data_IF_625191749468
#
_entry.id   IF_625191749468
#
_cell.length_a   1.000
_cell.length_b   1.000
_cell.length_c   1.000
_cell.angle_alpha   90.00
_cell.angle_beta   90.00
_cell.angle_gamma   90.00
#
_symmetry.space_group_name_H-M   'P 1'
#
loop_
_entity.id
_entity.type
_entity.pdbx_description
1 polymer ?
#
# COMPACT_ATOMS: atom_id res chain seq x y z
N UNK A 1 12.85 -14.89 -13.74
CA UNK A 1 11.56 -15.24 -12.83
C UNK A 1 11.83 -14.02 -12.34
N UNK A 2 10.56 -13.03 -11.81
CA UNK A 2 10.79 -11.78 -11.00
C UNK A 2 10.16 -11.96 -9.73
N UNK A 3 10.59 -11.53 -8.69
CA UNK A 3 9.98 -11.32 -7.38
C UNK A 3 9.53 -10.19 -7.15
N UNK A 4 8.09 -10.34 -6.83
CA UNK A 4 7.52 -8.77 -6.45
C UNK A 4 7.70 -8.73 -5.08
N UNK A 5 7.81 -7.97 -4.35
CA UNK A 5 8.12 -7.91 -2.69
C UNK A 5 7.49 -7.04 -2.32
N UNK A 6 6.34 -7.36 -1.19
CA UNK A 6 5.94 -6.36 -0.24
C UNK A 6 6.95 -5.69 0.60
N UNK A 7 7.11 -4.57 0.67
CA UNK A 7 8.42 -3.57 0.82
C UNK A 7 7.91 -3.26 2.33
N UNK A 8 6.60 -3.86 3.20
CA UNK A 8 6.07 -2.89 4.48
C UNK A 8 5.67 -1.95 4.72
N UNK A 9 5.26 -1.58 5.70
CA UNK A 9 4.47 0.03 5.57
C UNK A 9 5.40 0.92 5.71
N UNK A 10 6.74 0.63 5.92
CA UNK A 10 7.44 2.42 6.37
C UNK A 10 9.05 1.99 6.95
N UNK A 11 8.89 1.57 8.17
CA UNK A 11 9.98 1.09 9.27
C UNK A 11 10.59 -0.12 8.25
N UNK A 12 12.32 -0.24 8.01
CA UNK A 12 12.51 -1.10 7.06
C UNK A 12 12.82 -2.43 8.11
N UNK A 13 12.99 -2.55 8.74
CA UNK A 13 12.54 -4.04 10.36
C UNK A 13 11.11 -4.32 10.18
N UNK A 14 10.35 -4.26 9.20
CA UNK A 14 8.68 -4.30 9.46
C UNK A 14 8.57 -5.17 8.08
N UNK A 15 9.65 -5.50 6.99
CA UNK A 15 9.73 -6.01 5.90
C UNK A 15 9.99 -7.69 6.10
N UNK A 16 9.04 -8.64 5.63
CA UNK A 16 9.62 -10.14 5.81
C UNK A 16 10.57 -10.31 5.72
N UNK A 17 11.16 -11.16 6.40
CA UNK A 17 12.46 -12.27 6.79
C UNK A 17 12.50 -12.87 4.68
N UNK A 18 11.80 -13.07 4.21
CA UNK A 18 11.54 -13.40 2.89
C UNK A 18 12.02 -12.65 1.94
N UNK A 19 11.21 -11.07 2.08
CA UNK A 19 11.30 -10.14 1.20
C UNK A 19 12.94 -9.62 1.51
N UNK A 20 13.57 -9.48 2.88
CA UNK A 20 14.97 -8.98 3.04
C UNK A 20 15.54 -9.80 2.17
N UNK A 21 15.88 -11.70 2.27
CA UNK A 21 16.26 -12.55 1.54
C UNK A 21 16.36 -12.53 0.37
N UNK A 22 15.38 -11.66 -0.61
CA UNK A 22 15.10 -11.74 -1.81
C UNK A 22 15.53 -10.45 -1.79
N UNK A 23 16.14 -9.03 -1.21
CA UNK A 23 16.69 -7.97 -1.74
C UNK A 23 18.34 -8.10 -2.08
N UNK A 24 18.48 -9.15 -1.05
CA UNK A 24 20.13 -9.59 -0.51
C UNK A 24 20.57 -10.13 -1.63
N UNK A 25 19.78 -11.19 -2.23
CA UNK A 25 19.77 -12.12 -3.86
C UNK A 25 19.77 -11.12 -4.94
N UNK A 26 18.86 -9.93 -5.03
CA UNK A 26 18.41 -9.16 -6.36
C UNK A 26 19.95 -8.68 -7.06
N UNK A 27 20.09 -9.07 -7.97
CA UNK A 27 21.06 -8.22 -8.98
C UNK A 27 20.10 -6.78 -9.59
N UNK A 28 18.67 -6.39 -9.88
CA UNK A 28 18.18 -5.26 -9.99
C UNK A 28 17.03 -5.43 -8.80
N UNK A 29 17.16 -4.40 -8.81
CA UNK A 29 15.56 -3.61 -8.11
C UNK A 29 14.97 -2.35 -8.74
N UNK A 30 14.10 -2.57 -8.46
CA UNK A 30 12.70 -1.85 -9.44
C UNK A 30 12.23 -1.30 -8.08
N UNK A 31 12.39 -0.45 -7.58
CA UNK A 31 11.06 0.30 -6.07
C UNK A 31 10.13 1.32 -6.53
N UNK A 32 9.21 1.58 -6.51
CA UNK A 32 7.87 1.88 -6.25
C UNK A 32 7.81 3.70 -5.89
N UNK A 33 9.22 4.10 -6.07
CA UNK A 33 9.61 5.19 -5.23
C UNK A 33 9.22 6.01 -4.19
N UNK A 34 8.88 7.06 -3.62
CA UNK A 34 8.68 7.91 -2.08
C UNK A 34 7.92 6.91 -1.65
N UNK A 35 7.45 6.07 -1.40
CA UNK A 35 6.40 5.70 -0.77
C UNK A 35 7.14 4.04 -0.13
N UNK A 36 8.17 3.41 -0.56
CA UNK A 36 9.07 2.96 -0.02
C UNK A 36 10.17 3.34 0.54
N UNK A 37 10.36 3.03 1.75
CA UNK A 37 12.18 3.32 2.07
C UNK A 37 13.13 2.97 1.97
N UNK A 38 13.95 4.17 1.90
CA UNK A 38 14.95 3.66 1.23
C UNK A 38 16.11 3.21 1.90
N UNK A 39 15.88 3.38 2.71
CA UNK A 39 16.81 2.46 3.84
C UNK A 39 16.16 0.78 3.47
N UNK A 40 15.75 0.72 3.03
CA UNK A 40 15.53 -0.90 2.63
C UNK A 40 16.88 -1.47 1.36
N UNK A 41 16.95 -0.51 0.68
CA UNK A 41 17.68 -0.33 -0.79
C UNK A 41 19.13 -1.16 0.45
N UNK A 42 20.14 -0.83 1.42
CA UNK A 42 20.99 -1.06 2.13
C UNK A 42 20.90 -2.21 2.18
N UNK A 43 20.02 -3.27 2.72
CA UNK A 43 19.55 -4.68 2.17
C UNK A 43 19.80 -5.62 0.75
N UNK A 44 20.60 -4.51 0.25
CA UNK A 44 20.93 -4.84 -1.64
C UNK A 44 22.42 -5.22 -1.88
N UNK A 45 22.83 -5.89 -2.67
CA UNK A 45 24.44 -6.12 -2.67
C UNK A 45 24.74 -5.42 -3.45
N UNK A 46 26.23 -4.72 -3.22
CA UNK A 46 26.97 -3.22 -3.80
C UNK A 46 27.13 -3.08 -4.97
N UNK A 47 26.60 -4.33 -6.04
CA UNK A 47 26.61 -4.49 -7.74
C UNK A 47 25.33 -4.62 -7.98
N UNK A 48 24.12 -4.10 -7.28
CA UNK A 48 22.72 -4.26 -7.46
C UNK A 48 22.46 -3.10 -8.33
N UNK A 49 21.62 -3.16 -9.55
CA UNK A 49 21.42 -2.33 -10.35
C UNK A 49 19.85 -1.48 -9.51
N UNK A 50 19.75 -0.28 -9.40
CA UNK A 50 18.74 0.15 -8.77
C UNK A 50 18.03 1.02 -9.56
N UNK A 51 16.48 1.03 -9.83
CA UNK A 51 15.50 1.58 -10.18
C UNK A 51 14.18 2.61 -9.65
N UNK A 52 14.40 3.89 -9.89
CA UNK A 52 13.30 4.10 -8.70
C UNK A 52 11.98 4.22 -10.04
N UNK A 53 10.72 3.43 -9.63
CA UNK A 53 9.65 3.68 -10.86
C UNK A 53 9.21 4.77 -10.89
N UNK A 54 8.94 5.84 -9.75
CA UNK A 54 8.74 7.20 -9.68
C UNK A 54 8.77 8.22 -11.39
N UNK A 55 10.12 7.76 -11.72
CA UNK A 55 10.09 8.26 -12.99
C UNK A 55 10.27 7.23 -14.21
N UNK A 56 9.24 6.38 -14.23
CA UNK A 56 9.54 5.31 -15.26
C UNK A 56 8.27 5.09 -15.64
N UNK A 57 7.37 4.86 -16.58
CA UNK A 57 6.46 4.31 -17.11
C UNK A 57 6.22 3.05 -17.34
N UNK A 58 5.08 1.65 -17.70
CA UNK A 58 5.21 0.43 -17.52
C UNK A 58 6.00 0.05 -18.48
N UNK A 59 6.30 0.59 -19.59
CA UNK A 59 7.00 -0.08 -20.76
C UNK A 59 8.90 0.17 -20.23
N UNK A 60 8.81 1.31 -19.93
CA UNK A 60 10.60 1.01 -19.66
C UNK A 60 10.96 0.11 -18.17
N UNK A 61 9.80 0.12 -17.22
CA UNK A 61 9.84 -0.73 -16.30
C UNK A 61 10.11 -2.28 -16.62
N UNK A 62 8.99 -2.92 -18.01
CA UNK A 62 9.13 -3.93 -18.47
C UNK A 62 10.63 -4.31 -18.89
N UNK A 63 10.72 -3.69 -20.18
CA UNK A 63 12.26 -3.27 -20.67
C UNK A 63 13.44 -3.35 -19.80
N UNK A 64 13.78 -2.71 -18.63
CA UNK A 64 14.78 -3.26 -17.35
C UNK A 64 14.36 -4.69 -17.37
N UNK A 65 13.25 -5.07 -17.07
CA UNK A 65 13.03 -6.77 -16.74
C UNK A 65 13.37 -7.62 -17.76
N UNK A 66 12.87 -7.29 -18.78
CA UNK A 66 12.94 -8.16 -19.86
C UNK A 66 14.73 -8.49 -20.25
N UNK A 67 15.28 -6.90 -20.54
CA UNK A 67 16.94 -7.26 -20.44
C UNK A 67 17.39 -8.17 -19.27
N UNK A 68 17.26 -7.31 -17.97
CA UNK A 68 17.81 -8.33 -17.22
C UNK A 68 17.65 -9.86 -16.87
N UNK A 69 16.37 -10.33 -16.86
CA UNK A 69 16.36 -11.37 -17.19
C UNK A 69 16.80 -12.28 -18.82
N UNK A 70 17.22 -11.81 -19.53
CA UNK A 70 17.68 -12.04 -20.74
C UNK A 70 19.39 -12.69 -20.44
N UNK A 71 19.89 -11.62 -19.69
CA UNK A 71 20.91 -11.44 -18.66
C UNK A 71 21.13 -12.44 -17.48
N UNK A 72 19.91 -13.45 -16.86
CA UNK A 72 20.06 -14.22 -16.03
C UNK A 72 20.16 -13.82 -14.43
N UNK A 73 19.59 -12.47 -14.32
CA UNK A 73 19.81 -11.80 -12.82
C UNK A 73 18.31 -11.60 -12.54
N UNK A 74 18.73 -11.66 -10.82
CA UNK A 74 18.02 -12.26 -10.13
C UNK A 74 17.05 -10.96 -9.71
N UNK A 75 15.85 -10.84 -10.16
CA UNK A 75 14.90 -9.36 -10.27
C UNK A 75 13.74 -9.16 -9.15
N UNK A 76 13.84 -8.04 -8.18
CA UNK A 76 13.23 -7.58 -7.65
C UNK A 76 12.29 -6.17 -7.75
N UNK A 77 11.29 -6.65 -7.99
CA UNK A 77 10.11 -5.22 -8.21
C UNK A 77 9.60 -4.96 -6.77
N UNK A 78 10.07 -4.35 -5.70
CA UNK A 78 9.89 -3.73 -4.41
C UNK A 78 8.59 -2.78 -4.44
N UNK A 79 7.23 -3.26 -3.89
CA UNK A 79 5.73 -2.73 -4.07
C UNK A 79 5.82 -1.87 -2.56
N UNK A 80 5.10 -0.90 -2.06
CA UNK A 80 4.67 -0.73 -0.58
C UNK A 80 3.45 -1.24 -0.28
N UNK A 81 4.11 -1.21 1.31
CA UNK A 81 2.73 -2.39 1.84
C UNK A 81 2.56 -3.54 1.45
N UNK A 82 1.97 -3.96 1.23
CA UNK A 82 1.29 -5.61 0.50
C UNK A 82 1.14 -5.19 -0.97
N UNK A 83 1.65 -6.02 -2.03
CA UNK A 83 1.44 -5.93 -3.44
C UNK A 83 0.20 -6.28 -3.77
N UNK A 84 -1.01 -6.95 -3.48
CA UNK A 84 -1.69 -7.55 -3.27
C UNK A 84 -3.30 -6.56 -3.01
N UNK A 85 -2.56 -5.63 -2.29
CA UNK A 85 -3.48 -4.07 -1.84
C UNK A 85 -3.21 -2.74 -2.65
N UNK A 86 -3.54 -2.35 -3.87
CA UNK A 86 -3.30 -1.10 -4.55
C UNK A 86 -2.00 -1.37 -4.92
N UNK A 87 -1.34 -2.16 -5.70
CA UNK A 87 0.21 -2.63 -6.10
C UNK A 87 -0.03 -2.10 -7.43
N UNK A 88 -0.93 -2.35 -8.14
CA UNK A 88 -1.17 -2.20 -9.49
C UNK A 88 -0.68 -3.52 -9.88
N UNK A 89 -0.19 -4.72 -9.70
CA UNK A 89 0.40 -5.75 -10.18
C UNK A 89 0.34 -6.66 -11.30
N UNK A 90 -1.02 -6.51 -11.42
CA UNK A 90 -1.81 -7.37 -12.48
C UNK A 90 -1.35 -7.09 -13.53
N UNK A 91 -1.57 -5.46 -14.00
CA UNK A 91 -0.98 -5.22 -15.48
C UNK A 91 0.21 -5.60 -15.72
N UNK A 92 1.31 -5.36 -14.59
CA UNK A 92 2.84 -5.84 -15.02
C UNK A 92 2.85 -7.28 -14.83
N UNK A 93 2.42 -8.36 -13.90
CA UNK A 93 2.15 -9.46 -14.70
C UNK A 93 1.68 -10.08 -15.94
N UNK A 94 0.50 -9.67 -16.20
CA UNK A 94 0.01 -9.84 -17.54
C UNK A 94 0.95 -9.39 -18.62
N UNK A 95 1.68 -8.03 -18.67
CA UNK A 95 2.81 -7.24 -19.90
C UNK A 95 3.58 -8.84 -19.58
N UNK A 96 4.17 -8.84 -18.78
CA UNK A 96 5.85 -9.51 -18.18
C UNK A 96 5.35 -11.39 -18.71
N UNK A 97 4.08 -11.52 -18.55
CA UNK A 97 3.77 -13.11 -19.01
C UNK A 97 3.75 -12.79 -20.75
N UNK A 98 3.85 -12.13 -21.45
CA UNK A 98 3.54 -11.98 -23.04
C UNK A 98 4.95 -12.20 -23.25
N UNK A 99 6.16 -11.65 -22.53
CA UNK A 99 7.66 -11.87 -22.70
C UNK A 99 8.12 -13.68 -22.05
N UNK A 100 7.07 -14.42 -21.74
CA UNK A 100 7.32 -15.36 -21.30
C UNK A 100 8.01 -15.63 -19.95
N UNK A 101 7.68 -14.61 -19.20
CA UNK A 101 8.34 -14.38 -17.77
C UNK A 101 7.39 -14.55 -16.90
N UNK A 102 7.56 -15.22 -15.77
CA UNK A 102 6.81 -15.63 -14.46
C UNK A 102 7.15 -14.90 -13.23
N UNK A 103 6.39 -14.31 -12.11
CA UNK A 103 6.32 -13.82 -11.36
C UNK A 103 5.95 -15.00 -9.88
N UNK A 104 6.88 -14.09 -8.63
CA UNK A 104 6.20 -14.36 -7.32
C UNK A 104 6.45 -13.73 -6.61
N UNK A 105 5.29 -13.77 -6.34
CA UNK A 105 4.60 -13.04 -5.07
C UNK A 105 4.94 -12.89 -3.51
N UNK A 106 5.95 -11.94 -3.15
CA UNK A 106 5.92 -12.20 -1.23
C UNK A 106 5.11 -10.95 -1.04
N UNK A 107 4.90 -11.40 -0.05
CA UNK A 107 3.87 -10.92 0.57
C UNK A 107 4.54 -9.68 1.59
N UNK A 108 3.84 -8.69 1.67
CA UNK A 108 4.13 -7.37 2.87
C UNK A 108 3.08 -7.43 3.94
N UNK A 109 3.48 -6.50 4.58
CA UNK A 109 2.76 -5.62 6.05
C UNK A 109 2.17 -4.60 5.49
N UNK A 110 0.93 -4.61 5.18
CA UNK A 110 0.33 -3.64 4.58
C UNK A 110 0.08 -2.62 5.59
N UNK A 111 0.23 -1.20 5.05
CA UNK A 111 -0.01 0.21 5.73
C UNK A 111 -1.39 0.16 6.91
N UNK A 112 -2.16 -0.51 7.06
CA UNK A 112 -3.52 -0.31 7.69
C UNK A 112 -2.98 -0.99 9.25
N UNK A 113 -2.21 -2.59 9.09
CA UNK A 113 -1.75 -3.20 9.61
C UNK A 113 -0.85 -2.19 10.81
N UNK A 114 0.35 -1.60 10.53
CA UNK A 114 1.07 -0.98 10.64
C UNK A 114 0.04 0.62 11.46
N UNK A 115 -0.89 0.77 11.19
CA UNK A 115 -1.64 2.21 11.51
C UNK A 115 -2.47 1.80 12.96
N UNK A 116 -3.06 0.50 13.11
CA UNK A 116 -3.23 -0.43 13.94
C UNK A 116 -2.91 -0.89 15.20
N UNK A 117 -1.31 -1.07 14.60
CA UNK A 117 -0.07 -1.18 15.86
C UNK A 117 -0.07 0.31 16.35
N UNK A 118 0.29 1.17 15.75
CA UNK A 118 0.78 2.65 16.05
C UNK A 118 -0.45 2.95 17.00
N UNK A 119 -1.84 2.54 17.07
CA UNK A 119 -2.85 3.56 17.63
C UNK A 119 -3.16 2.15 18.66
N UNK A 120 -2.93 1.41 18.97
CA UNK A 120 -2.74 0.24 19.79
C UNK A 120 -4.06 -0.63 19.33
N UNK A 121 -4.60 -0.53 18.85
CA UNK A 121 -6.46 -1.29 18.51
C UNK A 121 -6.14 -1.97 17.33
N UNK A 122 -7.45 -3.03 17.57
CA UNK A 122 -7.90 -4.07 16.94
C UNK A 122 -9.13 -3.85 16.19
N UNK A 123 -9.28 -3.91 14.81
CA UNK A 123 -9.88 -4.16 13.39
C UNK A 123 -11.35 -4.41 14.21
N UNK A 124 -11.15 -5.75 14.70
CA UNK A 124 -12.41 -7.08 14.92
C UNK A 124 -12.37 -6.97 16.68
N UNK A 125 -13.18 -6.16 16.88
CA UNK A 125 -13.70 -5.66 18.27
C UNK A 125 -15.30 -7.05 18.37
N UNK A 126 -15.18 -7.72 19.38
CA UNK A 126 -16.25 -8.19 19.70
C UNK A 126 -17.67 -7.21 20.08
N UNK A 127 -18.57 -8.06 19.52
CA UNK A 127 -19.62 -7.07 19.76
C UNK A 127 -19.81 -5.59 18.88
N UNK A 128 -18.75 -5.19 18.40
CA UNK A 128 -18.74 -3.85 18.01
C UNK A 128 -18.38 -4.47 16.73
N UNK A 129 -17.71 -5.20 15.95
CA UNK A 129 -17.31 -5.00 14.18
C UNK A 129 -16.37 -6.22 14.42
N UNK A 130 -17.01 -7.46 13.37
CA UNK A 130 -16.45 -8.95 13.10
C UNK A 130 -15.71 -8.47 11.83
N UNK A 131 -15.83 -8.19 11.12
CA UNK A 131 -15.66 -7.49 9.50
C UNK A 131 -14.92 -6.19 9.37
N UNK A 132 -14.14 -6.24 8.22
CA UNK A 132 -13.24 -4.90 7.97
C UNK A 132 -13.32 -4.73 6.53
N UNK A 133 -13.88 -3.88 6.30
CA UNK A 133 -13.84 -3.43 4.44
C UNK A 133 -12.69 -2.68 4.07
N UNK A 134 -11.80 -2.53 3.27
CA UNK A 134 -10.88 -2.11 2.68
C UNK A 134 -11.22 -1.50 1.32
N UNK A 135 -11.21 -0.74 1.45
CA UNK A 135 -11.85 0.93 0.32
C UNK A 135 -11.04 1.59 0.19
N UNK A 136 -11.58 2.67 -0.87
CA UNK A 136 -10.80 3.83 -0.98
C UNK A 136 -11.99 4.43 -2.00
N UNK A 137 -11.81 6.13 -1.84
CA UNK A 137 -12.59 6.84 -2.73
C UNK A 137 -11.92 6.50 -4.49
N UNK A 138 -13.06 7.36 -4.86
CA UNK A 138 -12.78 6.91 -6.20
C UNK A 138 -11.86 8.18 -6.79
N UNK A 139 -10.97 8.01 -7.48
CA UNK A 139 -9.67 8.95 -8.29
C UNK A 139 -9.70 9.34 -9.51
N UNK A 140 -8.11 8.93 -10.02
CA UNK A 140 -7.82 8.81 -11.26
C UNK A 140 -8.56 7.56 -12.08
N UNK A 141 -9.16 6.40 -11.09
CA UNK A 141 -9.35 4.72 -11.63
C UNK A 141 -10.78 5.24 -10.78
N UNK A 142 -12.11 5.11 -12.14
CA UNK A 142 -13.11 4.88 -11.20
C UNK A 142 -12.95 3.82 -9.69
N UNK A 143 -14.37 3.77 -8.91
CA UNK A 143 -14.86 2.73 -8.23
C UNK A 143 -15.77 1.95 -8.67
N UNK A 144 -16.11 0.85 -8.88
CA UNK A 144 -17.71 0.28 -8.99
C UNK A 144 -18.73 0.28 -8.13
N UNK A 145 -20.01 1.24 -8.58
CA UNK A 145 -20.94 1.51 -7.75
C UNK A 145 -21.82 1.07 -6.82
N UNK A 146 -21.89 -0.32 -7.03
CA UNK A 146 -21.91 -0.89 -5.78
C UNK A 146 -20.80 -1.33 -5.09
N UNK A 147 -19.90 -0.59 -4.86
CA UNK A 147 -18.87 -0.35 -4.00
C UNK A 147 -18.19 0.87 -3.69
N UNK A 148 -18.96 2.19 -3.59
CA UNK A 148 -19.40 3.49 -3.09
C UNK A 148 -19.22 3.27 -2.15
N UNK A 149 -18.93 4.35 -1.12
CA UNK A 149 -18.38 4.34 0.14
C UNK A 149 -19.58 3.98 1.01
N UNK A 150 -20.97 5.13 0.52
CA UNK A 150 -22.06 5.39 1.03
C UNK A 150 -22.78 3.90 1.23
N UNK A 151 -22.80 3.08 -0.07
CA UNK A 151 -22.81 1.66 0.20
C UNK A 151 -22.34 0.51 0.94
N UNK A 152 -20.86 1.13 1.41
CA UNK A 152 -20.07 -0.16 2.19
C UNK A 152 -20.36 0.66 3.30
N UNK A 153 -20.42 1.41 3.59
CA UNK A 153 -21.10 2.28 4.63
C UNK A 153 -21.94 1.98 5.47
N UNK A 154 -23.31 1.22 4.81
CA UNK A 154 -24.14 1.15 5.64
C UNK A 154 -24.01 -0.82 6.18
N UNK A 155 -23.13 -1.01 5.97
CA UNK A 155 -22.51 -2.04 6.55
C UNK A 155 -22.24 -1.93 8.05
N UNK A 156 -21.98 -0.90 8.51
CA UNK A 156 -21.67 -0.11 9.89
C UNK A 156 -20.50 -1.24 10.41
N UNK A 157 -19.74 -1.64 9.95
CA UNK A 157 -18.39 -1.98 10.47
C UNK A 157 -17.24 -1.83 10.48
N UNK A 158 -15.86 -1.95 10.42
CA UNK A 158 -14.98 -1.44 10.78
C UNK A 158 -14.56 -1.26 9.31
N UNK A 159 -14.06 0.06 8.84
CA UNK A 159 -13.62 0.51 7.42
C UNK A 159 -12.22 1.24 7.42
N UNK A 160 -11.47 0.90 6.48
CA UNK A 160 -10.25 0.82 6.01
C UNK A 160 -9.96 1.72 4.75
N UNK A 161 -10.03 3.35 4.43
CA UNK A 161 -10.03 3.59 3.61
C UNK A 161 -8.82 4.29 2.85
N UNK A 162 -8.31 3.94 2.04
CA UNK A 162 -6.63 4.26 1.70
C UNK A 162 -7.02 5.38 0.51
N UNK A 163 -5.60 5.73 -0.20
CA UNK A 163 -5.68 6.83 -1.29
C UNK A 163 -6.50 8.18 -1.26
N UNK A 164 -7.38 8.63 0.03
CA UNK A 164 -8.74 9.25 0.11
C UNK A 164 -7.90 10.09 1.14
N UNK A 165 -7.01 10.52 1.63
CA UNK A 165 -6.70 11.59 2.92
C UNK A 165 -6.71 13.21 1.77
N UNK A 166 -6.82 13.20 0.92
CA UNK A 166 -7.53 14.42 -0.29
C UNK A 166 -8.48 15.11 0.02
N UNK A 167 -9.13 14.08 0.20
CA UNK A 167 -10.86 14.24 -0.44
C UNK A 167 -11.84 13.84 1.12
N UNK A 168 -10.99 14.20 2.49
CA UNK A 168 -11.58 14.02 3.61
C UNK A 168 -12.84 14.43 4.25
N UNK A 169 -13.07 15.82 3.37
CA UNK A 169 -14.48 16.62 3.69
C UNK A 169 -15.38 15.66 2.60
N UNK A 170 -15.44 14.99 1.76
CA UNK A 170 -16.51 14.45 0.34
C UNK A 170 -16.34 13.50 1.07
N UNK A 171 -15.41 12.13 1.93
CA UNK A 171 -15.13 11.33 2.50
C UNK A 171 -16.56 10.97 3.53
N UNK A 172 -16.14 12.17 4.72
CA UNK A 172 -17.53 11.97 5.80
C UNK A 172 -18.44 12.23 5.52
N UNK A 173 -18.99 13.40 4.22
CA UNK A 173 -20.54 13.27 3.43
C UNK A 173 -20.83 12.14 3.12
N UNK A 174 -19.96 11.17 2.61
CA UNK A 174 -20.57 9.94 2.24
C UNK A 174 -20.98 8.73 3.03
N UNK A 175 -19.40 8.47 3.98
CA UNK A 175 -19.98 7.98 5.45
C UNK A 175 -21.26 7.88 6.41
N UNK A 176 -21.69 9.33 6.20
CA UNK A 176 -22.99 10.01 6.96
C UNK A 176 -23.94 9.31 6.32
N UNK A 177 -23.99 8.69 5.11
CA UNK A 177 -25.03 8.30 4.22
C UNK A 177 -25.52 6.91 4.82
N UNK A 178 -24.52 6.42 5.50
CA UNK A 178 -24.56 4.91 5.45
C UNK A 178 -24.30 4.96 7.45
N UNK A 179 -23.89 3.85 7.91
CA UNK A 179 -24.30 3.88 9.09
C UNK A 179 -23.79 3.89 10.03
N UNK A 180 -22.50 5.09 10.10
CA UNK A 180 -21.65 6.24 10.56
C UNK A 180 -22.47 7.32 11.06
N UNK A 181 -21.96 7.84 12.07
CA UNK A 181 -22.70 8.89 12.95
C UNK A 181 -21.54 10.00 12.94
N UNK A 182 -21.62 11.41 13.48
CA UNK A 182 -20.35 12.26 14.15
C UNK A 182 -19.58 11.94 15.42
N UNK A 183 -20.09 10.83 16.10
CA UNK A 183 -19.58 10.15 16.86
C UNK A 183 -18.88 8.82 17.15
N UNK A 184 -19.21 8.17 15.59
CA UNK A 184 -17.94 7.21 15.41
C UNK A 184 -16.57 7.27 15.20
N UNK A 185 -15.78 6.72 15.90
CA UNK A 185 -14.45 6.72 16.40
C UNK A 185 -14.03 6.38 15.11
N UNK A 186 -12.70 7.67 14.73
CA UNK A 186 -12.25 7.46 13.29
C UNK A 186 -10.82 7.99 13.39
N UNK A 187 -9.88 7.20 12.84
CA UNK A 187 -8.46 7.63 13.24
C UNK A 187 -7.50 7.89 11.58
N UNK A 188 -6.78 9.00 11.92
CA UNK A 188 -5.79 9.37 10.23
C UNK A 188 -4.56 8.94 10.77
N UNK A 189 -3.97 7.93 10.00
CA UNK A 189 -2.59 7.40 10.30
C UNK A 189 -1.73 8.30 9.03
N UNK A 190 -0.77 8.94 9.48
CA UNK A 190 0.34 9.57 8.07
C UNK A 190 1.75 8.55 8.65
N UNK A 191 2.09 7.96 6.99
CA UNK A 191 3.19 7.33 7.54
C UNK A 191 3.28 6.58 8.34
N UNK A 192 2.43 5.51 8.50
CA UNK A 192 2.70 4.34 10.14
C UNK A 192 3.86 3.75 10.14
N UNK A 193 4.97 3.47 11.14
CA UNK A 193 5.72 3.00 11.25
C UNK A 193 7.28 3.69 10.71
N UNK A 194 7.05 5.27 9.54
CA UNK A 194 8.20 6.19 9.63
C UNK A 194 8.25 6.88 10.73
N UNK A 195 10.39 7.40 10.67
CA UNK A 195 10.06 8.12 12.10
C UNK A 195 9.57 9.27 11.98
N UNK A 196 8.40 10.39 10.79
CA UNK A 196 7.83 11.32 10.73
C UNK A 196 6.08 10.43 11.10
N UNK A 197 6.08 9.83 11.54
CA UNK A 197 4.69 9.09 12.20
C UNK A 197 3.84 10.18 12.50
N UNK A 198 2.28 10.43 12.38
CA UNK A 198 1.88 10.90 12.77
C UNK A 198 0.29 10.21 12.64
N UNK A 199 -0.26 9.57 13.67
CA UNK A 199 -1.97 9.26 13.83
C UNK A 199 -2.50 10.04 15.05
N UNK A 200 -3.50 10.54 14.38
CA UNK A 200 -4.67 10.97 15.12
C UNK A 200 -5.96 10.45 15.09
N UNK A 201 -6.11 10.49 16.28
CA UNK A 201 -7.72 9.50 17.09
C UNK A 201 -8.64 10.72 16.89
N UNK A 202 -9.59 11.05 16.29
CA UNK A 202 -10.95 11.72 16.37
C UNK A 202 -12.28 11.24 16.35
N UNK A 203 -13.35 11.85 16.47
CA UNK A 203 -14.74 11.57 16.32
C UNK A 203 -14.48 12.46 15.10
N UNK A 204 -15.56 11.58 14.35
CA UNK A 204 -15.85 12.48 12.54
C UNK A 204 -15.93 13.76 13.20
N UNK A 205 -16.73 14.48 14.18
CA UNK A 205 -16.63 16.24 14.34
C UNK A 205 -15.36 17.11 14.55
N UNK A 206 -14.72 16.23 14.89
CA UNK A 206 -13.13 17.02 14.95
C UNK A 206 -12.12 17.19 13.50
N UNK A 207 -12.73 16.51 12.89
CA UNK A 207 -11.95 15.90 11.48
C UNK A 207 -11.76 17.69 10.51
N UNK A 208 -11.05 18.50 11.30
CA UNK A 208 -10.88 19.23 10.47
C UNK A 208 -9.94 19.52 9.28
N UNK A 209 -9.62 20.10 8.12
CA UNK A 209 -8.09 19.62 7.29
C UNK A 209 -7.49 21.09 8.37
N UNK A 210 -6.26 19.85 8.58
CA UNK A 210 -4.82 20.65 8.78
C UNK A 210 -4.03 21.34 7.61
N UNK A 211 -4.41 22.46 7.63
CA UNK A 211 -3.73 23.50 6.37
C UNK A 211 -2.34 22.94 6.84
N UNK A 212 -1.72 22.44 5.67
CA UNK A 212 -0.38 22.03 5.32
C UNK A 212 0.53 23.78 6.04
N UNK A 213 1.44 23.91 6.70
CA UNK A 213 2.36 24.51 7.24
C UNK A 213 3.34 24.28 6.15
#
# INVERSE_FOLDING_TARGET
>A
MVKIVGAGPGAKDLITVRGMRMLNEADVIIYAGSLVNEELLEYAKKDCEIYNSAYMNLDEVINVIVKAESEGKNIVRLHTGDPSLYGAIREQIEELAKHGITCEICPGVSSFLAAAAAMNCEYTVPEVAQSVIITRMPGRTPVPDNESIAKLAAHGTSMVIFLSSSHLKELKEELYKGAYTPDTPCAICYKASWKDEKCITVSYTHLRPTRRS
#
